data_IF_268976836148
#
_entry.id   IF_268976836148
#
_cell.length_a   1.000
_cell.length_b   1.000
_cell.length_c   1.000
_cell.angle_alpha   90.00
_cell.angle_beta   90.00
_cell.angle_gamma   90.00
#
_symmetry.space_group_name_H-M   'P 1'
#
loop_
_entity.id
_entity.type
_entity.pdbx_description
1 polymer ?
#
# COMPACT_ATOMS: atom_id res chain seq x y z
N UNK A 1 32.48 -36.32 -0.52
CA UNK A 1 31.80 -34.63 0.08
C UNK A 1 29.93 -35.05 -0.42
N UNK A 2 29.07 -35.38 0.50
CA UNK A 2 27.70 -35.33 -0.12
C UNK A 2 27.29 -33.98 -0.34
N UNK A 3 26.74 -34.21 -1.11
CA UNK A 3 25.81 -32.67 -1.45
C UNK A 3 24.40 -32.16 -0.16
N UNK A 4 24.69 -31.41 0.26
CA UNK A 4 23.45 -31.23 1.12
C UNK A 4 21.78 -30.98 0.39
N UNK A 5 21.62 -31.68 0.89
CA UNK A 5 20.04 -31.60 0.12
C UNK A 5 19.11 -30.97 0.64
N UNK A 6 19.20 -29.84 0.03
CA UNK A 6 18.10 -28.41 -0.28
C UNK A 6 16.65 -29.23 0.30
N UNK A 7 16.26 -29.23 0.80
CA UNK A 7 14.56 -29.39 1.18
C UNK A 7 13.67 -28.27 0.31
N UNK A 8 13.29 -29.04 -0.56
CA UNK A 8 12.36 -27.86 -1.22
C UNK A 8 11.07 -27.40 -0.76
N UNK A 9 11.35 -26.28 0.36
CA UNK A 9 10.18 -25.19 0.61
C UNK A 9 9.59 -24.80 -0.43
N UNK A 10 8.78 -25.02 -0.90
CA UNK A 10 7.84 -24.25 -1.73
C UNK A 10 7.16 -23.44 -0.60
N UNK A 11 7.28 -22.03 0.11
CA UNK A 11 6.52 -21.62 1.33
C UNK A 11 4.90 -21.18 0.29
N UNK A 12 4.28 -22.02 1.51
CA UNK A 12 2.41 -21.60 1.06
C UNK A 12 2.05 -20.23 1.28
N UNK A 13 2.33 -19.27 0.31
CA UNK A 13 2.56 -17.50 1.19
C UNK A 13 0.78 -17.43 0.85
N UNK A 14 -0.07 -17.28 1.97
CA UNK A 14 -1.29 -17.57 1.89
C UNK A 14 -1.69 -15.97 2.20
N UNK A 15 -1.26 -14.93 1.95
CA UNK A 15 -1.74 -13.33 1.98
C UNK A 15 -3.74 -13.11 2.02
N UNK A 16 -3.98 -12.34 2.85
CA UNK A 16 -5.30 -12.15 2.67
C UNK A 16 -4.99 -10.66 2.17
N UNK A 17 -6.53 -10.10 1.30
CA UNK A 17 -6.57 -8.62 1.36
C UNK A 17 -6.42 -7.53 1.90
N UNK A 18 -6.56 -7.93 3.32
CA UNK A 18 -6.30 -7.16 4.78
C UNK A 18 -5.11 -6.89 5.03
N UNK A 19 -3.94 -7.88 4.74
CA UNK A 19 -3.04 -7.74 5.24
C UNK A 19 -2.41 -7.35 3.62
N UNK A 20 -2.58 -7.66 2.29
CA UNK A 20 -1.73 -6.86 1.21
C UNK A 20 -2.07 -5.20 1.04
N UNK A 21 -3.31 -4.82 1.98
CA UNK A 21 -3.35 -3.64 1.85
C UNK A 21 -2.75 -2.97 3.01
N UNK A 22 -2.91 -3.52 4.42
CA UNK A 22 -1.18 -3.10 5.24
C UNK A 22 -0.15 -3.27 4.42
N UNK A 23 0.72 -4.34 3.43
CA UNK A 23 1.95 -4.13 3.38
C UNK A 23 2.13 -3.07 2.40
N UNK A 24 0.76 -2.86 1.32
CA UNK A 24 1.06 -1.67 0.36
C UNK A 24 1.09 -0.31 1.17
N UNK A 25 0.13 -0.02 2.06
CA UNK A 25 0.08 1.72 2.52
C UNK A 25 1.48 1.56 3.47
N UNK A 26 2.38 0.21 4.07
CA UNK A 26 3.55 0.11 4.56
C UNK A 26 4.33 0.98 3.49
N UNK A 27 4.96 0.12 2.38
CA UNK A 27 5.82 0.21 1.37
C UNK A 27 5.30 1.77 0.69
N UNK A 28 4.43 2.29 0.53
CA UNK A 28 4.30 4.12 0.55
C UNK A 28 4.51 4.68 1.78
N UNK A 29 4.52 4.73 2.85
CA UNK A 29 4.95 5.03 4.23
C UNK A 29 6.79 5.14 3.96
N UNK A 30 7.21 4.11 3.89
CA UNK A 30 8.63 4.06 3.89
C UNK A 30 9.43 4.67 2.54
N UNK A 31 8.24 4.89 1.89
CA UNK A 31 8.96 5.71 0.53
C UNK A 31 8.70 7.02 0.68
N UNK A 32 7.64 7.17 1.39
CA UNK A 32 7.61 8.86 2.18
C UNK A 32 8.55 9.47 3.06
N UNK A 33 8.95 9.23 3.93
CA UNK A 33 9.81 8.52 5.02
C UNK A 33 11.66 8.73 4.03
N UNK A 34 11.61 8.35 2.98
CA UNK A 34 12.84 8.56 2.48
C UNK A 34 12.82 9.61 1.53
N UNK A 35 11.71 10.35 0.97
CA UNK A 35 11.38 11.08 0.76
C UNK A 35 11.79 12.61 1.67
N UNK A 36 10.86 12.32 2.83
CA UNK A 36 11.42 13.49 3.74
C UNK A 36 12.82 13.46 4.49
N UNK A 37 13.68 12.54 4.34
CA UNK A 37 14.94 12.31 4.60
C UNK A 37 16.21 12.73 3.24
N UNK A 38 15.59 12.83 2.65
CA UNK A 38 15.88 13.12 1.36
C UNK A 38 16.40 14.52 1.34
N UNK A 39 14.87 15.18 1.42
CA UNK A 39 14.59 16.72 1.44
C UNK A 39 15.14 17.61 2.65
N UNK A 40 15.53 16.79 3.94
CA UNK A 40 16.25 17.36 4.90
C UNK A 40 17.94 17.46 4.84
N UNK A 41 18.50 16.40 4.21
CA UNK A 41 19.61 16.27 3.64
C UNK A 41 20.25 16.99 2.54
N UNK A 42 19.02 17.60 1.82
CA UNK A 42 19.51 18.50 0.20
C UNK A 42 19.19 19.64 1.39
N UNK A 43 18.38 20.09 2.05
CA UNK A 43 18.01 21.46 2.58
C UNK A 43 19.38 21.36 3.67
N UNK A 44 20.64 20.69 3.62
CA UNK A 44 21.09 20.93 4.78
C UNK A 44 22.57 21.11 3.59
N UNK A 45 22.66 20.70 2.60
CA UNK A 45 24.23 20.33 1.69
C UNK A 45 23.31 22.10 1.18
N UNK A 46 22.71 22.72 0.86
CA UNK A 46 22.08 24.20 0.31
C UNK A 46 22.64 25.25 1.29
N UNK A 47 22.48 24.48 2.89
CA UNK A 47 23.34 25.32 3.95
C UNK A 47 24.67 25.53 3.68
N UNK A 48 25.59 24.36 3.60
CA UNK A 48 26.37 24.28 3.16
C UNK A 48 27.02 24.84 2.28
N UNK A 49 26.62 25.10 0.98
CA UNK A 49 26.96 25.44 -0.36
C UNK A 49 26.33 26.79 -0.08
N UNK A 50 25.99 27.76 0.85
CA UNK A 50 25.56 29.25 1.23
C UNK A 50 26.64 29.74 2.09
N UNK A 51 26.94 28.89 2.98
CA UNK A 51 28.19 29.07 3.89
C UNK A 51 29.43 29.41 2.18
N UNK A 52 29.81 28.16 2.05
CA UNK A 52 30.66 28.09 0.69
C UNK A 52 30.99 29.63 -0.54
N UNK A 53 29.76 29.91 -0.33
CA UNK A 53 29.63 30.86 -1.13
C UNK A 53 30.14 32.12 -0.39
N UNK A 54 29.42 32.10 0.72
CA UNK A 54 29.45 33.36 1.76
C UNK A 54 30.85 33.91 1.79
N UNK A 55 32.08 32.59 2.34
CA UNK A 55 33.58 32.41 2.54
C UNK A 55 34.33 33.16 1.01
N UNK A 56 33.47 32.98 -0.25
CA UNK A 56 34.22 32.86 -1.10
C UNK A 56 35.18 31.88 -1.64
N UNK A 57 34.69 30.27 -1.04
CA UNK A 57 35.07 29.29 -1.42
C UNK A 57 34.98 28.60 -3.17
N UNK A 58 33.62 29.08 -2.98
CA UNK A 58 33.39 28.68 -4.30
C UNK A 58 32.71 30.34 -5.45
N UNK A 59 32.59 30.16 -6.94
CA UNK A 59 32.35 30.94 -7.87
C UNK A 59 31.07 31.36 -7.98
N UNK A 60 30.51 32.21 -8.51
CA UNK A 60 28.81 32.57 -8.15
C UNK A 60 28.15 31.59 -9.38
N UNK A 61 29.39 31.37 -10.89
CA UNK A 61 28.57 30.72 -11.32
C UNK A 61 28.31 29.18 -11.16
N UNK A 62 29.45 28.68 -10.19
CA UNK A 62 29.54 27.12 -9.64
C UNK A 62 27.79 27.56 -8.58
N UNK A 63 27.65 28.63 -7.77
CA UNK A 63 26.70 28.59 -6.92
C UNK A 63 25.39 28.47 -7.41
N UNK A 64 25.07 29.48 -8.53
CA UNK A 64 24.31 29.05 -9.51
C UNK A 64 23.42 28.08 -9.92
N UNK A 65 24.70 27.40 -10.73
CA UNK A 65 24.22 25.96 -11.57
C UNK A 65 24.44 25.09 -10.10
N UNK A 66 24.66 25.18 -9.30
CA UNK A 66 24.37 24.10 -8.01
C UNK A 66 22.87 24.57 -7.76
N UNK A 67 22.55 25.70 -7.20
CA UNK A 67 20.62 26.06 -7.09
C UNK A 67 19.99 26.10 -8.20
N UNK A 68 20.20 25.62 -8.81
CA UNK A 68 19.56 25.38 -10.58
C UNK A 68 19.17 24.09 -10.15
N UNK A 69 20.20 23.16 -10.25
CA UNK A 69 20.44 21.68 -10.20
C UNK A 69 19.52 21.32 -8.89
N UNK A 70 19.97 21.77 -7.60
CA UNK A 70 18.74 21.74 -6.30
C UNK A 70 17.14 21.96 -6.60
N UNK A 71 17.21 23.12 -7.49
CA UNK A 71 15.48 23.24 -7.53
C UNK A 71 15.13 22.02 -9.08
N UNK A 72 15.87 21.39 -9.85
CA UNK A 72 15.32 20.85 -10.71
C UNK A 72 15.17 19.46 -10.12
N UNK A 73 16.20 19.14 -8.95
CA UNK A 73 15.74 18.21 -7.86
C UNK A 73 14.54 17.60 -7.26
N UNK A 74 14.51 18.85 -6.46
CA UNK A 74 12.79 19.34 -6.29
C UNK A 74 11.68 19.36 -6.62
N UNK A 75 11.73 19.77 -8.01
CA UNK A 75 10.49 19.64 -8.85
C UNK A 75 10.63 18.01 -9.19
N UNK A 76 11.42 16.89 -9.39
CA UNK A 76 11.32 15.83 -9.71
C UNK A 76 10.92 15.00 -8.25
N UNK A 77 11.39 15.81 -7.35
CA UNK A 77 10.65 15.09 -5.87
C UNK A 77 9.83 15.37 -5.64
N UNK A 78 9.09 16.44 -6.01
CA UNK A 78 7.70 16.82 -5.80
C UNK A 78 6.64 16.17 -6.52
N UNK A 79 7.27 15.81 -8.01
CA UNK A 79 6.81 14.81 -8.92
C UNK A 79 6.08 13.52 -8.10
N UNK A 80 7.54 13.01 -7.78
CA UNK A 80 7.09 11.72 -7.20
C UNK A 80 6.33 11.94 -5.99
N UNK A 81 6.41 12.79 -5.21
CA UNK A 81 5.28 12.73 -3.84
C UNK A 81 3.85 12.60 -4.07
N UNK A 82 3.33 13.21 -5.66
CA UNK A 82 2.18 13.47 -6.11
C UNK A 82 1.70 12.29 -6.45
N UNK A 83 2.87 11.70 -7.43
CA UNK A 83 2.77 10.01 -7.97
C UNK A 83 2.63 8.87 -6.77
N UNK A 84 3.09 9.36 -5.26
CA UNK A 84 2.86 8.58 -4.04
C UNK A 84 1.31 9.01 -3.45
N UNK A 85 0.64 9.91 -3.85
CA UNK A 85 -0.40 10.39 -3.56
C UNK A 85 -1.52 9.65 -4.07
N UNK A 86 -1.64 9.45 -5.40
CA UNK A 86 -2.25 8.99 -6.47
C UNK A 86 -2.24 7.30 -6.12
N UNK A 87 -1.45 6.74 -5.81
CA UNK A 87 -0.75 5.08 -4.86
C UNK A 87 -2.43 5.50 -4.02
N UNK A 88 -1.60 6.22 -2.99
CA UNK A 88 -2.72 6.12 -1.90
C UNK A 88 -4.67 5.78 -2.02
N UNK A 89 -4.46 7.05 -3.05
CA UNK A 89 -6.01 7.26 -4.06
C UNK A 89 -6.62 5.64 -4.47
N UNK A 90 -5.42 4.83 -5.27
CA UNK A 90 -5.78 3.76 -5.51
C UNK A 90 -6.14 2.76 -4.54
N UNK A 91 -5.78 2.73 -3.30
CA UNK A 91 -5.36 2.11 -2.52
C UNK A 91 -7.12 2.33 -1.53
N UNK A 92 -7.03 3.34 -1.28
CA UNK A 92 -8.93 3.78 -0.83
C UNK A 92 -9.54 3.45 -2.11
N UNK A 93 -9.42 3.23 -3.24
CA UNK A 93 -10.25 2.35 -3.64
C UNK A 93 -10.77 1.21 -3.89
N UNK A 94 -9.67 0.35 -3.61
CA UNK A 94 -9.75 -0.83 -3.47
C UNK A 94 -10.22 -1.13 -2.14
N UNK A 95 -10.33 -0.52 -1.09
CA UNK A 95 -11.03 -0.67 0.04
C UNK A 95 -12.22 -0.34 -0.21
N UNK A 96 -12.91 0.96 -0.85
CA UNK A 96 -14.26 0.71 -0.99
C UNK A 96 -15.08 -0.30 -2.21
N UNK A 97 -13.83 -1.24 -2.99
CA UNK A 97 -14.77 -2.31 -3.79
C UNK A 97 -14.80 -3.74 -2.84
N UNK A 98 -13.28 -3.63 -1.95
CA UNK A 98 -13.65 -4.99 -0.98
C UNK A 98 -14.05 -4.43 0.67
N UNK A 99 -15.52 -4.19 0.79
CA UNK A 99 -15.74 -4.35 1.96
C UNK A 99 -15.92 -4.97 3.03
N UNK A 100 -15.02 -5.17 4.23
CA UNK A 100 -14.56 -6.05 5.36
C UNK A 100 -15.98 -6.71 5.58
N UNK A 101 -15.37 -8.13 5.70
CA UNK A 101 -16.75 -9.10 6.05
C UNK A 101 -17.19 -8.84 7.23
N UNK A 102 -18.58 -8.15 7.43
CA UNK A 102 -19.12 -7.53 8.89
C UNK A 102 -18.52 -8.86 10.17
N UNK A 103 -18.05 -8.40 10.90
CA UNK A 103 -17.34 -8.59 12.33
C UNK A 103 -18.71 -9.09 13.21
N UNK A 104 -19.72 -8.49 12.74
CA UNK A 104 -21.15 -8.44 13.45
C UNK A 104 -22.11 -9.39 13.20
N UNK A 105 -21.69 -10.53 12.03
CA UNK A 105 -22.84 -11.35 11.80
C UNK A 105 -22.69 -12.34 12.83
N UNK A 106 -23.42 -12.50 14.01
CA UNK A 106 -24.12 -12.29 14.81
C UNK A 106 -25.03 -13.58 13.91
N UNK A 107 -24.72 -15.19 13.82
CA UNK A 107 -25.56 -15.77 13.48
C UNK A 107 -26.74 -16.68 14.14
N UNK A 108 -28.00 -16.03 13.05
CA UNK A 108 -29.23 -16.96 13.12
C UNK A 108 -30.20 -16.16 11.71
N UNK A 109 -30.26 -14.78 11.46
CA UNK A 109 -31.70 -14.96 10.82
C UNK A 109 -31.14 -13.70 9.26
N UNK A 110 -29.32 -14.03 8.94
CA UNK A 110 -29.65 -13.62 7.87
C UNK A 110 -29.67 -14.59 6.26
N UNK A 111 -30.60 -16.32 7.03
CA UNK A 111 -30.91 -16.99 5.68
C UNK A 111 -32.11 -17.60 6.17
N UNK A 112 -32.76 -17.05 7.11
CA UNK A 112 -34.48 -17.19 7.37
C UNK A 112 -35.59 -16.69 6.92
N UNK A 113 -35.15 -15.52 6.08
CA UNK A 113 -36.53 -14.77 5.70
C UNK A 113 -36.30 -14.12 4.50
N UNK A 114 -36.58 -14.70 3.37
CA UNK A 114 -37.29 -14.30 1.96
C UNK A 114 -36.15 -14.36 1.04
N UNK A 115 -36.19 -14.94 -0.18
CA UNK A 115 -35.41 -14.77 -1.50
C UNK A 115 -35.00 -13.35 -1.70
N UNK A 116 -33.80 -13.04 -1.64
CA UNK A 116 -33.62 -11.80 -2.23
C UNK A 116 -32.76 -11.98 -3.24
N UNK A 117 -33.42 -11.42 -4.17
CA UNK A 117 -32.73 -11.75 -6.03
C UNK A 117 -31.52 -11.51 -6.26
N UNK A 118 -30.90 -11.03 -5.37
CA UNK A 118 -29.33 -10.25 -5.83
C UNK A 118 -28.53 -11.35 -4.33
N UNK A 119 -27.64 -12.03 -4.58
CA UNK A 119 -26.78 -13.12 -3.69
C UNK A 119 -25.54 -11.68 -3.44
N UNK A 120 -25.37 -10.80 -4.00
CA UNK A 120 -24.21 -10.00 -3.88
C UNK A 120 -24.19 -8.90 -2.57
N UNK A 121 -25.20 -9.04 -1.56
CA UNK A 121 -25.29 -8.06 -0.14
C UNK A 121 -25.36 -9.15 0.84
N UNK A 122 -25.04 -10.38 0.64
CA UNK A 122 -25.35 -11.29 1.74
C UNK A 122 -24.14 -11.34 2.28
N UNK A 123 -23.54 -11.16 3.68
CA UNK A 123 -22.39 -11.22 4.21
C UNK A 123 -21.85 -12.90 4.63
N UNK A 124 -23.10 -14.47 4.53
CA UNK A 124 -22.32 -15.33 4.95
C UNK A 124 -22.35 -15.84 3.55
N UNK A 125 -22.23 -15.35 2.22
CA UNK A 125 -21.97 -15.76 1.30
C UNK A 125 -20.69 -15.92 0.63
N UNK A 126 -19.22 -15.38 1.01
CA UNK A 126 -17.75 -14.83 0.64
C UNK A 126 -17.01 -15.95 1.20
N UNK A 127 -17.40 -16.77 1.75
CA UNK A 127 -16.03 -17.78 3.09
C UNK A 127 -16.61 -19.25 2.55
N UNK A 128 -15.90 -20.40 1.97
CA UNK A 128 -15.84 -21.44 2.03
C UNK A 128 -17.09 -22.24 2.43
N UNK A 129 -17.61 -21.90 3.53
CA UNK A 129 -18.92 -22.43 4.11
C UNK A 129 -20.26 -22.17 2.57
N UNK A 130 -20.15 -22.10 1.79
CA UNK A 130 -21.34 -22.05 0.82
C UNK A 130 -21.95 -23.85 0.15
N UNK A 131 -20.84 -24.83 0.89
CA UNK A 131 -21.16 -26.23 0.60
C UNK A 131 -22.00 -26.41 1.95
N UNK A 132 -22.20 -25.32 2.84
CA UNK A 132 -23.08 -26.38 4.09
C UNK A 132 -24.54 -25.27 3.79
N UNK A 133 -24.50 -24.41 3.04
CA UNK A 133 -25.82 -23.46 2.62
C UNK A 133 -27.09 -24.52 1.78
N UNK A 134 -25.71 -25.25 0.95
CA UNK A 134 -26.76 -26.46 0.01
C UNK A 134 -27.39 -27.62 0.07
N UNK A 135 -27.21 -27.88 1.70
CA UNK A 135 -27.24 -29.50 2.45
C UNK A 135 -28.46 -29.11 3.49
N UNK A 136 -28.72 -27.58 3.19
CA UNK A 136 -30.67 -27.97 3.96
C UNK A 136 -31.85 -27.55 2.87
N UNK A 137 -31.62 -27.65 1.77
CA UNK A 137 -32.69 -26.98 0.70
C UNK A 137 -33.23 -28.45 -0.22
N UNK A 138 -32.52 -29.40 0.39
CA UNK A 138 -32.33 -31.17 -0.22
C UNK A 138 -33.35 -31.82 0.44
N UNK A 139 -34.12 -31.06 1.48
CA UNK A 139 -35.22 -32.39 1.97
C UNK A 139 -36.54 -31.32 2.02
N UNK A 140 -37.78 -31.60 1.49
CA UNK A 140 -39.10 -31.24 1.58
C UNK A 140 -39.03 -29.90 0.42
N UNK A 141 -39.19 -31.38 -0.93
CA UNK A 141 -40.70 -31.69 -2.15
C UNK A 141 -40.41 -32.95 -2.58
#
# INVERSE_FOLDING_TARGET
MSMPNIPNISPKIEIDIQDTISLLLSSIAQEQVAIANFTTSHAETLKVLNKKYANGEITHEQYLKACNLAKQTLKDITAKDWLLTNKIDNILEIIEIYPKPNENCSNEKCCFNKPQPRPSRCCCCSSEKFKECSTYFGRNV
#
